data_IF_060447710956
#
_entry.id   IF_060447710956
#
_cell.length_a   1.000
_cell.length_b   1.000
_cell.length_c   1.000
_cell.angle_alpha   90.00
_cell.angle_beta   90.00
_cell.angle_gamma   90.00
#
_symmetry.space_group_name_H-M   'P 1'
#
loop_
_entity.id
_entity.type
_entity.pdbx_description
1 polymer ?
#
# COMPACT_ATOMS: atom_id res chain seq x y z
N UNK A 1 12.08 24.15 8.60
CA UNK A 1 12.61 22.70 8.61
C UNK A 1 13.32 21.81 7.75
N UNK A 2 14.40 20.62 8.06
CA UNK A 2 15.22 20.39 7.60
C UNK A 2 14.63 19.03 6.74
N UNK A 3 13.82 19.18 5.91
CA UNK A 3 12.94 17.62 5.04
C UNK A 3 14.71 17.25 3.92
N UNK A 4 14.25 16.07 4.32
CA UNK A 4 15.43 15.25 3.07
C UNK A 4 15.14 14.36 2.64
N UNK A 5 13.75 13.66 2.96
CA UNK A 5 13.13 12.54 2.19
C UNK A 5 11.51 12.74 2.06
N UNK A 6 11.12 12.72 1.34
CA UNK A 6 9.53 12.53 1.05
C UNK A 6 8.94 11.33 0.38
N UNK A 7 8.41 10.94 1.29
CA UNK A 7 7.21 9.47 0.92
C UNK A 7 6.08 9.92 0.65
N UNK A 8 5.35 9.48 -0.76
CA UNK A 8 4.08 9.56 -0.75
C UNK A 8 2.92 8.57 -1.35
N UNK A 9 2.13 8.53 -0.78
CA UNK A 9 1.12 7.50 -1.51
C UNK A 9 0.86 7.59 -2.90
N UNK A 10 0.26 6.99 -3.06
CA UNK A 10 -0.54 6.71 -5.18
C UNK A 10 -1.90 7.42 -4.77
N UNK A 11 -2.79 6.39 -4.27
CA UNK A 11 -4.01 6.04 -4.50
C UNK A 11 -5.22 7.17 -3.84
N UNK A 12 -5.85 8.50 -4.50
CA UNK A 12 -6.07 9.24 -3.33
C UNK A 12 -5.04 10.65 -2.82
N UNK A 13 -4.01 10.36 -3.34
CA UNK A 13 -2.68 11.56 -3.28
C UNK A 13 -2.38 12.15 -4.01
N UNK A 14 -1.13 10.96 -4.86
CA UNK A 14 -0.74 11.63 -6.58
C UNK A 14 -2.00 11.48 -7.32
N UNK A 15 -2.37 10.47 -7.42
CA UNK A 15 -3.32 9.98 -8.53
C UNK A 15 -4.96 10.20 -7.86
N UNK A 16 -6.08 10.45 -8.36
CA UNK A 16 -7.26 10.40 -8.65
C UNK A 16 -8.29 9.13 -9.09
N UNK A 17 -8.89 9.64 -9.06
CA UNK A 17 -9.85 8.59 -9.94
C UNK A 17 -9.70 7.79 -11.31
N UNK A 18 -8.73 8.92 -12.07
CA UNK A 18 -8.68 8.99 -13.23
C UNK A 18 -7.08 8.18 -13.79
N UNK A 19 -6.85 7.29 -12.29
CA UNK A 19 -5.64 6.36 -12.08
C UNK A 19 -4.80 7.25 -12.93
N UNK A 20 -4.23 8.48 -13.10
CA UNK A 20 -3.56 9.10 -13.91
C UNK A 20 -2.50 10.20 -12.31
N UNK A 21 -0.92 10.61 -12.37
CA UNK A 21 -0.45 11.70 -11.60
C UNK A 21 -0.80 12.81 -12.18
N UNK A 22 -1.49 14.17 -11.52
CA UNK A 22 -1.34 15.31 -12.02
C UNK A 22 -0.13 15.89 -12.63
N UNK A 23 -0.32 16.49 -13.77
CA UNK A 23 1.02 17.33 -14.16
C UNK A 23 1.69 18.53 -13.07
N UNK A 24 0.69 18.90 -12.26
CA UNK A 24 1.26 19.92 -10.93
C UNK A 24 2.32 19.45 -10.01
N UNK A 25 1.34 18.02 -9.78
CA UNK A 25 2.36 16.90 -9.08
C UNK A 25 3.59 16.59 -9.55
N UNK A 26 3.34 16.24 -10.74
CA UNK A 26 4.94 15.98 -11.45
C UNK A 26 6.06 16.87 -11.50
N UNK A 27 5.51 18.10 -11.90
CA UNK A 27 6.11 19.36 -11.74
C UNK A 27 6.80 19.80 -10.56
N UNK A 28 5.68 19.84 -9.42
CA UNK A 28 6.40 19.46 -7.62
C UNK A 28 6.99 18.65 -7.21
N UNK A 29 7.14 17.97 -7.58
CA UNK A 29 7.81 16.65 -7.08
C UNK A 29 9.29 16.69 -8.06
N UNK A 30 9.42 17.81 -9.48
CA UNK A 30 10.51 17.13 -9.66
C UNK A 30 11.68 18.57 -9.34
N UNK A 31 10.68 19.46 -8.90
CA UNK A 31 11.35 20.98 -8.34
C UNK A 31 11.74 20.49 -7.04
N UNK A 32 11.13 19.57 -6.23
CA UNK A 32 11.90 18.99 -5.09
C UNK A 32 12.98 18.19 -4.83
N UNK A 33 12.97 17.76 -6.18
CA UNK A 33 14.02 16.39 -6.56
C UNK A 33 15.38 17.35 -6.97
N UNK A 34 14.91 18.66 -7.88
CA UNK A 34 16.42 19.61 -7.98
C UNK A 34 16.98 20.29 -6.54
N UNK A 35 16.19 20.36 -6.10
CA UNK A 35 17.36 20.33 -4.46
C UNK A 35 17.67 19.24 -3.84
N UNK A 36 17.48 18.59 -4.30
CA UNK A 36 18.09 17.35 -3.94
C UNK A 36 17.89 16.66 -2.83
N UNK A 37 16.67 16.57 -2.52
CA UNK A 37 15.46 15.87 -1.99
C UNK A 37 14.95 14.80 -2.70
N UNK A 38 15.17 13.75 -2.55
CA UNK A 38 14.23 12.54 -2.88
C UNK A 38 13.21 11.84 -2.98
N UNK A 39 12.28 12.06 -3.87
CA UNK A 39 11.26 11.22 -3.26
C UNK A 39 10.65 9.56 -3.55
N UNK A 40 10.44 9.04 -2.71
CA UNK A 40 9.68 7.76 -3.00
C UNK A 40 8.57 7.77 -2.79
N UNK A 41 7.71 6.40 -3.31
CA UNK A 41 6.68 6.06 -2.90
C UNK A 41 6.15 4.85 -2.64
N UNK A 42 5.21 5.16 -1.45
CA UNK A 42 5.04 4.02 -0.33
C UNK A 42 3.33 3.83 -0.80
N UNK A 43 2.80 2.70 -1.25
CA UNK A 43 1.77 1.95 -1.46
C UNK A 43 1.19 0.56 -1.51
N UNK A 44 -0.17 0.59 -1.13
CA UNK A 44 -0.74 -0.61 -1.29
C UNK A 44 -0.61 -1.88 -2.34
N UNK A 45 -0.56 -0.92 -3.93
CA UNK A 45 -0.63 -1.81 -4.81
C UNK A 45 0.57 -2.82 -4.98
N UNK A 46 0.26 -3.64 -5.85
CA UNK A 46 0.95 -4.63 -6.28
C UNK A 46 2.75 -3.89 -6.50
N UNK A 47 3.54 -4.40 -6.86
CA UNK A 47 4.80 -3.61 -7.07
C UNK A 47 5.02 -3.56 -8.73
N UNK A 48 4.62 -4.57 -9.39
CA UNK A 48 4.34 -4.01 -10.95
C UNK A 48 3.39 -3.09 -10.92
N UNK A 49 2.50 -3.00 -10.71
CA UNK A 49 0.90 -1.63 -11.19
C UNK A 49 1.79 -0.54 -10.58
N UNK A 50 2.69 -0.54 -9.60
CA UNK A 50 3.10 0.89 -9.19
C UNK A 50 4.29 1.28 -9.51
N UNK A 51 4.73 0.28 -10.52
CA UNK A 51 6.25 0.83 -11.55
C UNK A 51 6.11 2.01 -12.54
N UNK A 52 4.93 2.18 -12.40
CA UNK A 52 4.54 3.40 -13.64
C UNK A 52 4.07 4.54 -12.74
N UNK A 53 4.03 4.74 -11.37
CA UNK A 53 4.35 5.63 -10.57
C UNK A 53 5.21 6.11 -10.65
N UNK A 54 6.21 5.11 -10.10
CA UNK A 54 7.71 5.42 -9.70
C UNK A 54 8.31 5.80 -10.88
N UNK A 55 8.11 5.28 -11.79
CA UNK A 55 8.53 6.00 -13.56
C UNK A 55 8.24 7.49 -13.54
N UNK A 56 6.62 7.70 -13.61
CA UNK A 56 6.04 9.11 -13.29
C UNK A 56 6.77 9.82 -12.97
N UNK A 57 7.09 9.88 -11.41
CA UNK A 57 7.36 10.73 -10.59
C UNK A 57 9.30 10.40 -10.59
N UNK A 58 9.91 9.96 -11.20
CA UNK A 58 11.36 10.03 -11.62
C UNK A 58 11.89 9.40 -10.13
N UNK A 59 11.44 9.08 -9.37
CA UNK A 59 11.77 8.58 -8.19
C UNK A 59 12.61 7.81 -8.29
N UNK A 60 13.63 7.91 -7.10
CA UNK A 60 15.49 7.37 -7.07
C UNK A 60 15.47 6.51 -6.31
N UNK A 61 14.13 6.47 -5.41
CA UNK A 61 14.56 5.70 -4.05
C UNK A 61 13.62 4.50 -4.45
N UNK A 62 14.07 2.90 -3.60
CA UNK A 62 13.28 1.59 -3.81
C UNK A 62 12.32 2.01 -3.85
N UNK A 63 10.93 1.44 -4.55
CA UNK A 63 9.59 1.29 -4.67
C UNK A 63 9.19 0.56 -3.03
N UNK A 64 8.04 1.21 -1.94
CA UNK A 64 7.77 0.65 -1.29
C UNK A 64 6.37 0.39 -1.64
N UNK A 65 6.07 -1.13 -1.95
CA UNK A 65 4.91 -1.86 -2.50
C UNK A 65 3.99 -2.67 -1.75
N UNK A 66 2.56 -3.38 -1.53
CA UNK A 66 1.72 -3.98 -0.43
C UNK A 66 2.24 -3.49 0.64
N UNK A 67 1.87 -2.29 0.89
CA UNK A 67 2.37 -1.37 2.23
C UNK A 67 3.23 -1.72 2.93
N UNK A 68 4.23 -2.18 2.70
CA UNK A 68 4.95 -2.36 3.16
C UNK A 68 6.10 -3.48 3.35
N UNK A 69 4.82 -4.95 2.66
CA UNK A 69 5.79 -5.76 2.58
C UNK A 69 6.73 -6.12 1.46
N UNK A 70 6.78 -5.27 0.43
CA UNK A 70 7.62 -5.67 -1.08
C UNK A 70 8.30 -4.08 -0.68
N UNK A 71 9.49 -3.86 -0.76
CA UNK A 71 10.73 -2.83 -0.65
C UNK A 71 11.84 -3.17 -1.92
N UNK A 72 11.69 -2.52 -3.19
CA UNK A 72 12.78 -2.75 -4.25
C UNK A 72 13.07 -1.48 -4.88
N UNK A 73 14.52 -1.87 -5.70
CA UNK A 73 15.19 -0.95 -6.61
C UNK A 73 14.43 -1.24 -7.42
N UNK A 74 13.58 -0.32 -8.43
CA UNK A 74 13.05 -0.50 -10.14
C UNK A 74 14.40 -0.50 -11.09
N UNK A 75 15.36 0.16 -10.27
CA UNK A 75 15.86 0.29 -11.71
C UNK A 75 17.52 -0.58 -11.41
N UNK A 76 18.20 -0.87 -10.24
CA UNK A 76 19.16 -1.82 -9.80
C UNK A 76 18.58 -3.21 -9.86
N UNK A 77 17.06 -3.05 -9.73
CA UNK A 77 16.32 -4.91 -9.17
C UNK A 77 16.50 -5.51 -7.70
N UNK A 78 17.23 -4.50 -7.21
CA UNK A 78 17.72 -5.04 -5.66
C UNK A 78 16.61 -5.03 -4.66
N UNK A 79 16.17 -6.24 -4.25
CA UNK A 79 15.36 -6.85 -3.56
C UNK A 79 15.73 -6.43 -1.93
N UNK A 80 15.31 -4.84 -1.46
CA UNK A 80 15.87 -4.73 -0.07
C UNK A 80 15.16 -5.46 0.99
N UNK A 81 13.78 -5.22 0.77
CA UNK A 81 13.34 -6.30 2.02
C UNK A 81 11.57 -7.03 1.46
N UNK A 82 11.72 -7.83 1.68
CA UNK A 82 9.93 -8.99 1.61
C UNK A 82 9.71 -9.39 3.44
N UNK A 83 8.79 -8.88 3.34
CA UNK A 83 8.16 -9.69 4.51
C UNK A 83 6.89 -10.48 4.43
N UNK A 84 7.14 -11.73 3.93
CA UNK A 84 5.98 -12.08 3.42
C UNK A 84 5.44 -12.76 4.90
N UNK A 85 3.76 -13.49 4.54
CA UNK A 85 3.41 -14.20 5.58
C UNK A 85 4.00 -15.40 6.02
N UNK A 86 4.24 -16.06 6.89
CA UNK A 86 4.76 -17.43 6.92
C UNK A 86 4.19 -18.46 6.39
N UNK A 87 4.47 -18.97 5.82
CA UNK A 87 3.76 -20.07 5.11
C UNK A 87 2.62 -21.23 5.68
N UNK A 88 2.89 -21.57 7.14
CA UNK A 88 1.85 -22.15 8.18
C UNK A 88 0.80 -20.99 8.32
N UNK A 89 0.84 -19.81 8.39
CA UNK A 89 0.23 -18.88 8.89
C UNK A 89 -1.06 -18.58 7.51
N UNK A 90 -0.27 -18.43 6.26
CA UNK A 90 -1.31 -18.60 5.19
C UNK A 90 -1.84 -19.53 4.92
N UNK A 91 -1.34 -20.63 5.12
CA UNK A 91 -1.89 -21.95 4.69
C UNK A 91 -3.65 -22.29 5.56
N UNK A 92 -3.15 -22.10 7.39
CA UNK A 92 -4.04 -21.73 8.55
C UNK A 92 -5.25 -20.89 7.81
N UNK A 93 -4.45 -19.14 7.76
CA UNK A 93 -5.74 -18.56 6.53
C UNK A 93 -6.25 -19.01 5.97
N UNK A 94 -5.88 -19.75 5.08
CA UNK A 94 -6.54 -20.61 3.39
C UNK A 94 -7.25 -21.32 4.57
N UNK A 95 -6.81 -22.33 4.95
CA UNK A 95 -8.43 -23.55 5.21
C UNK A 95 -9.24 -22.72 6.30
N UNK A 96 -9.14 -21.85 7.08
CA UNK A 96 -10.60 -20.75 7.58
C UNK A 96 -11.38 -20.27 6.44
N UNK A 97 -10.94 -19.47 5.58
CA UNK A 97 -11.61 -18.90 5.03
C UNK A 97 -12.01 -19.74 3.75
N UNK A 98 -11.70 -20.94 4.08
CA UNK A 98 -12.27 -22.13 2.67
C UNK A 98 -13.31 -22.76 3.37
N UNK A 99 -13.92 -22.75 5.15
CA UNK A 99 -14.91 -23.41 5.24
C UNK A 99 -16.25 -23.03 5.40
N UNK A 100 -16.89 -24.14 4.45
CA UNK A 100 -18.03 -24.05 3.78
C UNK A 100 -19.00 -22.85 3.75
N UNK A 101 -18.83 -22.23 4.99
CA UNK A 101 -19.74 -20.92 5.10
C UNK A 101 -19.22 -20.00 4.83
N UNK A 102 -17.65 -19.51 4.53
CA UNK A 102 -16.79 -18.54 3.69
C UNK A 102 -16.93 -18.67 2.25
N UNK A 103 -16.33 -19.99 2.20
CA UNK A 103 -16.34 -20.29 0.67
C UNK A 103 -16.87 -19.72 -0.16
N UNK A 104 -17.89 -20.35 -0.49
CA UNK A 104 -19.22 -19.70 -1.57
C UNK A 104 -19.28 -18.38 -1.80
N UNK A 105 -19.03 -17.51 -0.88
CA UNK A 105 -19.34 -15.97 -0.35
C UNK A 105 -17.92 -14.97 -0.75
N UNK A 106 -17.20 -15.71 -0.93
CA UNK A 106 -15.88 -14.61 -1.12
C UNK A 106 -15.03 -15.48 -2.14
N UNK A 107 -14.55 -14.37 -2.87
CA UNK A 107 -13.54 -14.60 -3.38
C UNK A 107 -11.75 -14.56 -3.13
N UNK A 108 -10.64 -15.44 -3.28
CA UNK A 108 -9.26 -14.72 -2.60
C UNK A 108 -8.18 -14.94 -3.82
N UNK A 109 -7.55 -13.81 -3.61
CA UNK A 109 -6.16 -13.21 -4.16
C UNK A 109 -4.84 -13.44 -3.80
N UNK A 110 -4.00 -14.27 -4.11
CA UNK A 110 -2.82 -14.91 -3.67
C UNK A 110 -1.94 -14.36 -3.96
N UNK A 111 -0.92 -13.00 -3.63
CA UNK A 111 0.15 -11.80 -3.91
C UNK A 111 1.28 -12.81 -3.28
N UNK A 112 2.25 -13.76 -4.56
CA UNK A 112 3.70 -13.81 -3.78
C UNK A 112 4.24 -13.28 -5.04
N UNK A 113 5.52 -13.31 -4.71
CA UNK A 113 6.46 -13.17 -5.75
C UNK A 113 6.07 -11.64 -6.95
N UNK A 114 5.24 -11.18 -6.48
CA UNK A 114 4.68 -10.07 -7.21
C UNK A 114 3.35 -10.67 -8.28
N UNK A 115 3.03 -12.01 -8.65
CA UNK A 115 2.47 -12.43 -9.08
C UNK A 115 1.08 -12.76 -8.40
N UNK A 116 -0.33 -12.50 -8.70
CA UNK A 116 -1.55 -12.26 -8.74
C UNK A 116 -2.15 -14.24 -9.33
N UNK A 117 -2.33 -14.62 -7.77
CA UNK A 117 -2.59 -16.28 -7.74
C UNK A 117 -4.20 -16.56 -8.04
N UNK A 118 -5.01 -17.25 -7.98
CA UNK A 118 -6.23 -17.28 -8.04
C UNK A 118 -6.91 -18.57 -8.31
N UNK A 119 -7.93 -19.23 -7.43
CA UNK A 119 -8.16 -20.42 -7.60
C UNK A 119 -8.59 -20.92 -8.94
N UNK A 120 -9.45 -20.12 -9.58
CA UNK A 120 -10.29 -20.36 -10.99
C UNK A 120 -9.47 -18.95 -11.79
N UNK A 121 -9.68 -18.94 -12.91
CA UNK A 121 -10.66 -17.80 -13.66
C UNK A 121 -12.00 -17.60 -13.67
N UNK A 122 -12.69 -16.72 -13.44
CA UNK A 122 -13.78 -16.49 -13.65
C UNK A 122 -14.41 -15.22 -13.89
N UNK A 123 -15.55 -14.76 -13.88
CA UNK A 123 -16.17 -13.04 -14.35
C UNK A 123 -15.93 -12.53 -13.26
N UNK A 124 -15.01 -12.53 -11.71
CA UNK A 124 -14.94 -11.95 -10.55
C UNK A 124 -13.73 -11.50 -10.92
N UNK A 125 -12.86 -12.90 -11.25
CA UNK A 125 -11.60 -12.54 -10.97
C UNK A 125 -11.26 -11.41 -12.94
N UNK A 126 -11.98 -11.88 -13.50
CA UNK A 126 -11.78 -11.16 -15.03
C UNK A 126 -12.22 -9.56 -14.90
N UNK A 127 -13.27 -8.96 -13.84
CA UNK A 127 -13.50 -7.67 -13.13
C UNK A 127 -12.37 -6.93 -12.92
N UNK A 128 -11.58 -8.21 -12.04
CA UNK A 128 -10.65 -7.72 -11.20
C UNK A 128 -9.12 -7.45 -12.01
N UNK A 129 -9.17 -8.57 -12.97
CA UNK A 129 -7.97 -7.98 -13.86
C UNK A 129 -8.18 -6.87 -14.59
N UNK A 130 -9.39 -6.31 -15.17
CA UNK A 130 -9.67 -5.62 -16.24
C UNK A 130 -9.27 -4.17 -15.09
N UNK A 131 -10.22 -4.07 -13.95
CA UNK A 131 -10.23 -2.71 -13.05
C UNK A 131 -9.00 -2.41 -12.38
N UNK A 132 -7.60 -3.82 -12.38
CA UNK A 132 -6.46 -3.56 -11.63
C UNK A 132 -4.99 -3.52 -12.78
N UNK A 133 -5.53 -4.18 -13.99
CA UNK A 133 -4.52 -4.03 -15.22
C UNK A 133 -3.37 -5.37 -14.53
N UNK A 134 -3.83 -6.26 -13.72
CA UNK A 134 -3.00 -7.31 -13.48
C UNK A 134 -3.97 -8.66 -14.17
N UNK A 135 -2.81 -9.55 -14.38
CA UNK A 135 -2.66 -10.82 -15.08
C UNK A 135 -2.97 -11.72 -13.88
N UNK A 136 -3.85 -12.86 -13.98
CA UNK A 136 -3.77 -13.52 -12.42
C UNK A 136 -3.38 -14.79 -13.49
N UNK A 137 -3.16 -16.02 -12.12
CA UNK A 137 -2.37 -17.30 -12.54
C UNK A 137 -3.14 -18.22 -11.98
N UNK A 138 -4.00 -18.85 -12.79
CA UNK A 138 -5.30 -20.25 -11.92
C UNK A 138 -4.31 -21.69 -11.91
N UNK A 139 -4.38 -21.66 -10.25
CA UNK A 139 -3.77 -22.31 -9.88
C UNK A 139 -4.53 -24.04 -9.19
N UNK A 140 -5.55 -23.56 -8.56
CA UNK A 140 -6.50 -24.61 -8.39
C UNK A 140 -6.35 -24.56 -6.82
N UNK A 141 -5.54 -25.09 -6.08
CA UNK A 141 -5.21 -25.13 -4.74
C UNK A 141 -4.33 -24.03 -4.34
N UNK A 142 -4.59 -22.65 -3.72
CA UNK A 142 -3.96 -21.67 -3.72
C UNK A 142 -2.70 -22.19 -2.30
N UNK A 143 -2.91 -23.52 -1.35
CA UNK A 143 -1.75 -24.01 -1.16
C UNK A 143 -0.03 -24.20 -2.01
N UNK A 144 -0.54 -24.66 -2.96
CA UNK A 144 0.66 -24.97 -3.82
C UNK A 144 1.59 -23.62 -3.94
N UNK A 145 0.73 -22.22 -3.39
CA UNK A 145 1.27 -21.44 -4.29
C UNK A 145 1.40 -20.33 -2.86
N UNK A 146 1.50 -21.19 -1.04
CA UNK A 146 1.50 -20.16 -0.09
C UNK A 146 2.86 -19.99 0.65
N UNK A 147 4.00 -20.77 0.30
CA UNK A 147 5.09 -20.07 0.88
C UNK A 147 6.30 -19.04 0.67
N UNK A 148 5.53 -18.04 0.40
CA UNK A 148 6.08 -16.88 0.30
C UNK A 148 4.90 -15.80 0.29
N UNK A 149 3.77 -15.85 0.97
CA UNK A 149 2.36 -14.92 0.47
C UNK A 149 3.05 -13.53 0.86
N UNK A 150 2.74 -12.65 0.52
CA UNK A 150 3.13 -10.79 0.37
C UNK A 150 1.48 -10.37 0.90
N UNK A 151 0.86 -11.04 0.36
CA UNK A 151 -0.69 -10.35 0.74
C UNK A 151 -1.77 -11.59 0.10
N UNK A 152 -2.71 -11.60 1.15
CA UNK A 152 -3.64 -12.29 0.77
C UNK A 152 -4.99 -10.68 0.62
N UNK A 153 -5.51 -11.01 -0.72
CA UNK A 153 -7.47 -10.27 -0.33
C UNK A 153 -8.40 -11.33 -0.51
N UNK A 154 -9.53 -10.86 -0.12
CA UNK A 154 -10.81 -11.66 -0.05
C UNK A 154 -11.52 -10.17 -0.51
N UNK A 155 -12.86 -10.86 -1.55
CA UNK A 155 -13.60 -10.28 -2.01
C UNK A 155 -15.10 -10.53 -1.66
N UNK A 156 -15.80 -10.22 -1.41
CA UNK A 156 -17.45 -10.20 -1.61
C UNK A 156 -18.18 -9.63 -1.69
N UNK A 157 -19.74 -9.81 -1.98
CA UNK A 157 -20.61 -8.39 -2.74
C UNK A 157 -21.14 -8.03 -1.12
N UNK A 158 -21.60 -8.91 -0.10
CA UNK A 158 -22.39 -8.40 1.28
C UNK A 158 -21.19 -8.24 2.03
N UNK A 159 -21.34 -6.05 2.48
CA UNK A 159 -20.74 -6.17 3.23
C UNK A 159 -20.84 -6.37 5.09
N UNK A 160 -21.73 -7.15 5.02
CA UNK A 160 -22.19 -7.14 6.57
C UNK A 160 -21.57 -8.56 7.01
N UNK A 161 -21.78 -9.37 5.16
CA UNK A 161 -20.87 -10.79 5.63
C UNK A 161 -19.29 -10.40 5.73
N UNK A 162 -18.74 -9.35 5.02
CA UNK A 162 -17.12 -9.63 5.25
C UNK A 162 -16.84 -8.50 6.29
N UNK A 163 -17.61 -7.96 7.06
CA UNK A 163 -17.84 -6.91 8.54
C UNK A 163 -17.49 -8.10 9.18
N UNK A 164 -18.28 -9.60 9.00
CA UNK A 164 -18.55 -10.74 10.07
C UNK A 164 -17.16 -11.44 10.01
N UNK A 165 -16.94 -11.77 8.46
CA UNK A 165 -15.19 -12.13 8.56
C UNK A 165 -14.25 -11.66 9.19
N UNK A 166 -14.13 -10.45 9.00
CA UNK A 166 -13.36 -9.54 9.70
C UNK A 166 -12.90 -9.70 10.62
N UNK A 167 -14.46 -9.82 11.52
CA UNK A 167 -14.44 -9.63 13.15
C UNK A 167 -13.93 -11.36 13.57
N UNK A 168 -14.13 -12.17 12.81
CA UNK A 168 -13.46 -13.33 13.49
C UNK A 168 -11.91 -13.59 13.34
N UNK A 169 -11.72 -13.03 11.80
CA UNK A 169 -10.15 -13.14 11.62
C UNK A 169 -9.72 -12.35 12.88
N UNK A 170 -10.33 -11.09 12.94
CA UNK A 170 -9.31 -10.03 14.04
C UNK A 170 -9.21 -10.65 15.19
N UNK A 171 -10.32 -11.66 15.84
CA UNK A 171 -10.33 -12.30 16.81
C UNK A 171 -9.23 -13.44 17.01
N UNK A 172 -9.65 -14.53 16.03
CA UNK A 172 -9.11 -15.53 15.73
C UNK A 172 -7.52 -15.39 15.95
N UNK A 173 -6.70 -14.44 15.19
CA UNK A 173 -5.22 -13.72 15.13
C UNK A 173 -4.56 -13.03 15.88
N UNK A 174 -5.52 -12.14 16.87
CA UNK A 174 -5.17 -11.23 17.43
C UNK A 174 -4.27 -11.06 18.12
N UNK A 175 -2.74 -12.10 17.97
CA UNK A 175 -1.55 -11.76 18.52
C UNK A 175 -0.46 -13.01 17.95
N UNK A 176 -1.38 -12.69 16.14
CA UNK A 176 -0.02 -13.48 15.25
C UNK A 176 0.17 -12.68 14.39
N UNK A 177 1.62 -12.74 13.86
CA UNK A 177 1.59 -12.01 12.97
C UNK A 177 1.01 -11.25 11.53
N UNK A 178 0.11 -11.01 11.74
CA UNK A 178 -0.84 -10.76 10.28
C UNK A 178 -1.19 -8.82 10.41
N UNK A 179 -1.43 -8.48 10.04
CA UNK A 179 -2.07 -7.00 10.36
C UNK A 179 -3.13 -7.28 8.80
N UNK A 180 -4.16 -6.75 9.24
CA UNK A 180 -5.55 -6.75 8.42
C UNK A 180 -5.83 -5.34 8.06
N UNK A 181 -6.33 -5.20 6.71
CA UNK A 181 -7.07 -4.04 6.40
C UNK A 181 -7.93 -3.84 5.30
N UNK A 182 -9.14 -3.11 5.59
CA UNK A 182 -10.10 -2.76 4.88
C UNK A 182 -9.58 -1.69 4.00
N UNK A 183 -9.79 -2.01 2.98
CA UNK A 183 -9.44 -1.34 1.65
C UNK A 183 -11.05 -0.94 0.95
N UNK A 184 -11.93 -1.71 0.86
CA UNK A 184 -13.48 -1.03 0.77
C UNK A 184 -14.75 -1.84 2.23
N UNK A 185 -16.18 -1.38 1.86
CA UNK A 185 -16.55 -2.53 2.58
C UNK A 185 -17.09 -3.37 1.74
N UNK A 186 -16.62 -4.17 0.76
CA UNK A 186 -16.66 -5.77 0.30
C UNK A 186 -15.22 -5.85 0.23
N UNK A 187 -14.22 -5.66 0.67
CA UNK A 187 -12.55 -5.66 0.60
C UNK A 187 -11.70 -5.98 1.53
N UNK A 188 -11.29 -7.09 1.74
CA UNK A 188 -10.28 -6.59 3.00
C UNK A 188 -8.98 -7.31 2.75
N UNK A 189 -7.65 -6.80 2.93
CA UNK A 189 -6.60 -8.06 2.65
C UNK A 189 -5.23 -8.26 3.96
N UNK A 190 -4.97 -9.07 3.89
CA UNK A 190 -3.99 -9.47 4.90
C UNK A 190 -2.80 -9.55 4.67
N UNK A 191 -1.50 -9.07 5.51
CA UNK A 191 -0.54 -8.32 4.43
C UNK A 191 0.40 -9.16 6.80
N UNK A 192 1.76 -9.18 6.33
CA UNK A 192 2.59 -9.67 7.67
C UNK A 192 2.29 -8.15 8.61
N UNK A 193 2.68 -8.65 10.25
CA UNK A 193 2.25 -7.51 11.15
C UNK A 193 3.15 -6.10 10.73
N UNK A 194 4.24 -6.44 10.54
CA UNK A 194 5.63 -5.35 10.29
C UNK A 194 5.12 -4.56 8.58
N UNK A 195 4.59 -5.02 7.88
CA UNK A 195 4.20 -4.80 6.97
C UNK A 195 3.14 -3.97 6.45
N UNK A 196 3.71 -2.74 7.00
CA UNK A 196 3.48 -1.35 6.90
C UNK A 196 4.30 -0.37 6.52
N UNK A 197 3.29 0.66 5.97
CA UNK A 197 3.79 1.66 4.87
C UNK A 197 4.98 2.72 6.11
N UNK A 198 4.27 2.92 7.16
CA UNK A 198 5.44 3.25 8.61
C UNK A 198 6.87 2.62 9.13
N UNK A 199 6.56 1.25 9.16
CA UNK A 199 8.03 0.62 8.98
C UNK A 199 8.92 0.47 7.47
N UNK A 200 8.54 0.62 6.39
CA UNK A 200 9.10 0.86 5.43
C UNK A 200 9.78 2.04 4.96
N UNK A 201 8.83 3.58 5.49
CA UNK A 201 9.57 4.49 5.45
C UNK A 201 10.59 4.47 6.42
N UNK A 202 10.43 4.11 7.51
CA UNK A 202 11.46 3.81 8.18
C UNK A 202 12.76 3.53 7.89
N UNK A 203 12.52 2.15 7.29
CA UNK A 203 13.17 1.70 6.61
C UNK A 203 14.13 2.06 5.74
N UNK A 204 13.61 2.99 4.42
CA UNK A 204 13.76 3.96 3.86
C UNK A 204 14.89 5.14 4.33
N UNK A 205 14.08 5.68 5.86
CA UNK A 205 15.10 6.74 5.93
C UNK A 205 16.23 6.63 6.70
N UNK A 206 16.27 5.60 7.98
CA UNK A 206 17.03 5.08 8.68
C UNK A 206 18.28 4.33 7.87
N UNK A 207 17.66 3.15 7.47
CA UNK A 207 18.83 2.14 7.09
C UNK A 207 19.44 2.32 5.38
N UNK A 208 18.55 3.05 4.53
CA UNK A 208 18.76 3.01 3.44
C UNK A 208 20.11 4.67 3.38
N UNK A 209 19.29 5.69 3.98
CA UNK A 209 19.65 6.92 3.79
C UNK A 209 20.14 7.42 5.08
N UNK A 210 20.41 6.93 5.92
CA UNK A 210 21.10 7.40 7.60
C UNK A 210 20.31 8.65 7.85
N UNK A 211 19.05 9.02 7.75
CA UNK A 211 18.09 10.06 8.78
C UNK A 211 17.81 9.72 9.52
N UNK A 212 16.95 10.57 10.36
CA UNK A 212 16.15 10.70 11.40
C UNK A 212 14.75 10.86 10.51
N UNK A 213 13.60 10.35 11.99
CA UNK A 213 12.40 11.07 11.70
C UNK A 213 12.12 12.27 11.15
N UNK A 214 12.47 13.04 11.78
CA UNK A 214 12.58 14.38 11.79
C UNK A 214 12.88 15.13 10.40
N UNK A 215 13.57 14.55 9.62
CA UNK A 215 13.90 15.09 8.58
C UNK A 215 13.17 14.19 7.16
N UNK A 216 11.78 13.20 7.50
CA UNK A 216 10.87 13.10 6.86
C UNK A 216 9.63 13.57 6.80
N UNK A 217 9.56 13.81 5.94
CA UNK A 217 7.57 14.68 5.19
C UNK A 217 6.86 12.94 4.72
N UNK A 218 6.27 12.70 5.03
CA UNK A 218 5.00 11.75 4.61
C UNK A 218 3.78 12.42 4.28
N UNK A 219 3.17 11.73 3.20
CA UNK A 219 1.49 12.27 2.53
C UNK A 219 0.89 11.25 2.01
N UNK A 220 -0.19 11.40 2.26
CA UNK A 220 -1.39 9.90 2.60
C UNK A 220 -2.53 10.66 2.44
N UNK A 221 -3.46 9.81 2.51
CA UNK A 221 -5.17 9.76 2.39
C UNK A 221 -6.16 8.54 3.10
N UNK A 222 -5.31 7.39 3.60
CA UNK A 222 -6.03 6.21 4.00
C UNK A 222 -5.41 5.84 5.20
N UNK A 223 -6.20 5.03 6.08
CA UNK A 223 -5.79 4.42 7.33
C UNK A 223 -4.24 3.53 7.22
N UNK A 224 -4.35 2.96 5.93
CA UNK A 224 -2.67 2.41 5.81
C UNK A 224 -1.64 3.33 5.64
N UNK A 225 -1.84 4.27 5.55
CA UNK A 225 -1.30 5.46 5.68
C UNK A 225 -0.61 6.30 7.07
N UNK A 226 -1.57 5.98 7.75
CA UNK A 226 -1.38 6.49 9.79
C UNK A 226 0.04 6.22 9.97
N UNK A 227 0.64 4.87 9.81
CA UNK A 227 1.94 4.86 9.98
C UNK A 227 3.38 5.38 9.36
N UNK A 228 3.05 6.05 8.40
CA UNK A 228 4.18 7.03 8.00
C UNK A 228 3.80 8.08 8.09
N UNK A 229 2.34 8.53 8.39
CA UNK A 229 2.35 10.09 8.50
C UNK A 229 2.68 10.41 10.70
N UNK A 230 2.71 9.24 10.86
CA UNK A 230 2.99 9.51 12.72
C UNK A 230 3.79 8.66 12.62
N UNK A 231 5.27 8.37 11.90
CA UNK A 231 6.96 8.28 11.97
C UNK A 231 7.25 9.42 11.32
N UNK A 232 6.54 9.90 9.95
CA UNK A 232 7.46 11.49 9.58
C UNK A 232 7.81 12.48 10.52
N UNK A 233 8.37 13.37 10.95
CA UNK A 233 8.78 14.97 11.30
C UNK A 233 7.68 15.55 11.17
N UNK A 234 7.06 15.12 9.43
CA UNK A 234 6.18 15.96 9.12
C UNK A 234 5.23 15.29 8.19
N UNK A 235 4.06 15.09 9.01
CA UNK A 235 2.88 14.21 8.42
C UNK A 235 1.74 14.96 7.40
N UNK A 236 1.69 14.83 6.36
CA UNK A 236 0.50 15.33 5.98
C UNK A 236 -1.10 14.48 5.32
N UNK A 237 -2.13 14.84 5.84
CA UNK A 237 -3.14 14.18 4.95
C UNK A 237 -3.66 14.49 4.03
N UNK A 238 -4.11 13.94 3.07
CA UNK A 238 -4.95 14.52 1.97
C UNK A 238 -6.13 15.05 2.62
N UNK A 239 -6.66 16.24 1.37
CA UNK A 239 -7.92 16.70 1.98
C UNK A 239 -9.44 15.65 1.74
N UNK A 240 -9.18 14.71 0.81
CA UNK A 240 -10.30 13.87 0.83
C UNK A 240 -10.07 12.31 2.01
N UNK A 241 -9.24 12.96 2.68
CA UNK A 241 -8.93 11.68 3.79
C UNK A 241 -10.28 11.51 4.53
N UNK A 242 -10.44 10.13 5.25
CA UNK A 242 -10.97 10.42 6.52
C UNK A 242 -10.85 11.57 7.76
N UNK A 243 -11.14 11.66 8.27
CA UNK A 243 -11.54 12.72 9.37
C UNK A 243 -10.22 12.00 10.54
N UNK A 244 -10.31 10.70 10.82
CA UNK A 244 -9.62 9.88 11.71
C UNK A 244 -8.34 9.54 11.14
N UNK A 245 -8.02 10.21 9.99
CA UNK A 245 -6.54 10.37 9.39
C UNK A 245 -5.88 11.28 9.25
N UNK A 246 -6.89 12.57 8.87
CA UNK A 246 -6.52 14.16 8.92
C UNK A 246 -6.04 14.13 10.69
N UNK A 247 -6.71 13.61 12.07
CA UNK A 247 -6.98 13.62 13.27
C UNK A 247 -5.07 13.72 12.92
N UNK A 248 -4.27 12.42 12.42
CA UNK A 248 -3.38 11.81 13.02
C UNK A 248 -2.13 12.58 12.05
N UNK A 249 -2.15 14.06 11.34
CA UNK A 249 -1.59 14.01 11.17
C UNK A 249 -1.21 15.95 11.23
N UNK A 250 0.27 16.42 11.11
CA UNK A 250 0.61 17.37 11.30
C UNK A 250 0.00 18.61 10.50
N UNK A 251 -0.60 18.41 9.50
CA UNK A 251 -1.05 19.30 7.86
C UNK A 251 -2.23 18.24 7.47
N UNK A 252 -3.83 19.40 7.02
CA UNK A 252 -4.13 18.43 6.12
C UNK A 252 -4.16 19.69 4.92
N UNK A 253 -3.78 18.76 3.67
CA UNK A 253 -3.70 19.34 2.21
C UNK A 253 -4.66 19.63 1.77
N UNK A 254 -5.51 20.25 0.35
CA UNK A 254 -6.13 20.43 -0.49
C UNK A 254 -6.25 18.64 -0.96
N UNK A 255 -7.75 18.25 -1.37
CA UNK A 255 -7.69 17.04 -1.89
C UNK A 255 -6.89 16.89 -3.37
N UNK A 256 -6.70 15.44 -3.77
CA UNK A 256 -5.99 14.92 -4.62
C UNK A 256 -6.44 15.93 -5.78
N UNK A 257 -7.84 16.51 -6.17
CA UNK A 257 -8.66 17.05 -7.33
C UNK A 257 -7.73 18.47 -6.92
N UNK A 258 -7.43 19.29 -6.17
CA UNK A 258 -6.99 20.56 -5.74
C UNK A 258 -5.78 20.32 -6.08
N UNK A 259 -4.55 19.25 -6.24
CA UNK A 259 -3.46 18.82 -6.25
C UNK A 259 -2.54 19.17 -4.66
N UNK A 260 -3.51 18.61 -3.60
CA UNK A 260 -2.95 18.54 -2.03
C UNK A 260 -1.09 18.53 -2.21
N UNK A 261 -0.67 17.76 -2.58
CA UNK A 261 0.60 17.09 -3.14
C UNK A 261 1.50 18.06 -3.17
N UNK A 262 0.97 18.58 -4.75
CA UNK A 262 2.09 20.23 -5.06
C UNK A 262 1.75 21.36 -3.90
N UNK A 263 0.87 21.45 -3.42
CA UNK A 263 0.63 22.67 -2.22
C UNK A 263 1.21 22.32 -1.18
N UNK A 264 0.90 20.72 -0.89
CA UNK A 264 2.18 20.16 0.61
C UNK A 264 3.77 20.85 0.19
N UNK A 265 4.06 20.11 -0.97
CA UNK A 265 5.27 20.48 -1.46
C UNK A 265 6.13 21.80 -1.57
N UNK A 266 4.87 22.57 -1.95
CA UNK A 266 5.28 24.45 -2.60
C UNK A 266 5.26 24.90 -0.58
N UNK A 267 4.95 24.65 0.38
CA UNK A 267 4.60 25.01 1.51
C UNK A 267 5.79 24.33 2.77
N UNK A 268 5.81 23.26 2.57
CA UNK A 268 7.19 23.19 3.28
C UNK A 268 7.95 22.42 2.85
N UNK A 269 8.64 22.82 1.25
CA UNK A 269 10.08 22.57 0.61
C UNK A 269 10.62 23.93 -0.16
N UNK A 270 9.14 24.36 -0.55
CA UNK A 270 10.00 24.93 -2.33
C UNK A 270 9.54 26.78 -1.70
N UNK A 271 8.98 27.08 -1.15
CA UNK A 271 9.35 28.25 -0.38
C UNK A 271 10.53 28.46 0.86
#
# INVERSE_FOLDING_TARGET
MDIRLIVVDVDGTIAGDNNQVNPAVVQAVSAVQKKGIPVAIGTGRMYRSALRFHKRLKSTLPLIAYNGAWIQDPVSQVHHRHTPISPDLAIDLLDYLEQPQWKKKISLNFYMDDVLYVRQLNAETEFYRQRSGIIAEAVGDLRKVAHKTTKILAMGEDKQFIAEIWHHLQQRYQNQDLYFTQSSPTFFEVTHVEATKGSATQFLAEDILGLQPQNVMAIGDNFNDVSMLTYAGVGVAMGNAPQAVKDQADWVAPSVDLNGVAVALEKFVLI
#
